data_IF_665156884666
#
_entry.id   IF_665156884666
#
_cell.length_a   1.000
_cell.length_b   1.000
_cell.length_c   1.000
_cell.angle_alpha   90.00
_cell.angle_beta   90.00
_cell.angle_gamma   90.00
#
_symmetry.space_group_name_H-M   'P 1'
#
loop_
_entity.id
_entity.type
_entity.pdbx_description
1 polymer ?
#
# COMPACT_ATOMS: atom_id res chain seq x y z
N UNK A 1 -7.32 -15.37 1.42
CA UNK A 1 -5.61 -15.17 1.76
C UNK A 1 -4.79 -14.58 0.73
N UNK A 2 -3.65 -13.41 1.30
CA UNK A 2 -3.32 -12.90 0.20
C UNK A 2 -2.74 -13.21 -0.70
N UNK A 3 -3.48 -12.43 -1.87
CA UNK A 3 -3.49 -13.11 -3.44
C UNK A 3 -2.09 -13.06 -4.47
N UNK A 4 -1.16 -12.25 -3.72
CA UNK A 4 0.22 -12.06 -3.76
C UNK A 4 0.34 -13.11 -3.24
N UNK A 5 2.18 -14.09 -3.90
CA UNK A 5 2.64 -14.44 -3.25
C UNK A 5 3.63 -13.78 -2.58
N UNK A 6 4.25 -13.55 -1.76
CA UNK A 6 5.24 -12.82 -1.71
C UNK A 6 6.36 -13.21 -2.02
N UNK A 7 7.63 -13.03 -3.55
CA UNK A 7 8.24 -13.19 -4.01
C UNK A 7 9.39 -12.92 -2.90
N UNK A 8 10.34 -13.37 -3.58
CA UNK A 8 11.70 -13.71 -2.85
C UNK A 8 12.45 -12.06 -3.55
N UNK A 9 12.08 -10.94 -3.05
CA UNK A 9 12.30 -9.24 -3.74
C UNK A 9 11.74 -8.55 -3.07
N UNK A 10 10.80 -8.74 -2.86
CA UNK A 10 9.78 -7.84 -2.65
C UNK A 10 9.19 -7.26 -1.69
N UNK A 11 10.08 -7.45 -0.60
CA UNK A 11 10.43 -6.68 0.41
C UNK A 11 8.80 -6.74 1.31
N UNK A 12 8.27 -7.65 0.58
CA UNK A 12 6.69 -7.48 2.05
C UNK A 12 7.17 -7.57 3.36
N UNK A 13 6.58 -6.63 4.07
CA UNK A 13 7.11 -6.61 5.48
C UNK A 13 7.76 -5.47 5.82
N UNK A 14 8.68 -4.80 5.24
CA UNK A 14 9.35 -3.71 5.37
C UNK A 14 9.12 -2.29 5.97
N UNK A 15 7.71 -2.39 5.57
CA UNK A 15 7.31 -1.38 6.54
C UNK A 15 5.53 -1.50 6.74
N UNK A 16 5.23 -1.29 8.06
CA UNK A 16 4.29 -1.31 8.64
C UNK A 16 3.24 -0.40 10.02
N UNK A 17 1.77 -0.30 8.79
CA UNK A 17 1.17 0.69 9.95
C UNK A 17 0.17 0.14 10.64
N UNK A 18 -0.61 0.72 11.58
CA UNK A 18 -1.79 0.47 11.90
C UNK A 18 -2.89 1.70 12.23
N UNK A 19 -4.26 1.53 11.08
CA UNK A 19 -5.22 2.88 11.39
C UNK A 19 -6.76 2.17 11.23
N UNK A 20 -7.50 2.73 11.92
CA UNK A 20 -8.81 2.44 11.07
C UNK A 20 -9.70 2.82 9.97
N UNK A 21 -9.09 2.33 8.78
CA UNK A 21 -9.02 2.60 7.47
C UNK A 21 -10.39 2.69 7.14
N UNK A 22 -11.06 1.82 7.21
CA UNK A 22 -12.57 1.63 6.80
C UNK A 22 -13.35 1.81 8.17
N UNK A 23 -13.22 2.67 9.08
CA UNK A 23 -13.58 3.56 10.00
C UNK A 23 -14.76 2.44 10.98
N UNK A 24 -14.49 1.13 10.81
CA UNK A 24 -15.68 -0.04 11.53
C UNK A 24 -15.14 0.00 13.48
N UNK A 25 -14.13 0.79 13.27
CA UNK A 25 -14.22 0.93 15.25
C UNK A 25 -12.86 -0.29 15.44
N UNK A 26 -12.06 -1.01 14.55
CA UNK A 26 -11.20 -1.73 14.90
C UNK A 26 -10.17 -1.25 13.85
N UNK A 27 -8.62 -1.50 14.36
CA UNK A 27 -7.64 -0.80 13.73
C UNK A 27 -7.45 -1.99 12.34
N UNK A 28 -6.94 -1.77 11.32
CA UNK A 28 -6.68 -2.35 10.13
C UNK A 28 -4.81 -2.10 10.38
N UNK A 29 -4.37 -3.17 9.57
CA UNK A 29 -2.82 -3.70 9.42
C UNK A 29 -2.36 -3.42 8.02
N UNK A 30 -1.98 -2.21 7.71
CA UNK A 30 -0.90 -1.98 6.72
C UNK A 30 0.12 -2.61 6.26
N UNK A 31 0.88 -3.17 5.30
CA UNK A 31 1.42 -4.28 4.84
C UNK A 31 2.55 -3.39 3.42
N UNK A 32 3.62 -2.73 3.63
CA UNK A 32 4.38 -2.25 2.71
C UNK A 32 4.94 -3.37 1.79
N UNK A 33 5.30 -3.33 0.92
CA UNK A 33 6.25 -4.67 -0.76
C UNK A 33 6.61 -3.33 -1.54
N UNK A 34 8.04 -2.66 -1.05
CA UNK A 34 8.09 -1.47 -2.03
C UNK A 34 8.83 -1.94 -3.31
N UNK A 35 9.49 -3.48 -3.24
CA UNK A 35 9.89 -3.67 -4.55
C UNK A 35 9.18 -4.90 -5.01
N UNK A 36 7.89 -4.88 -4.68
CA UNK A 36 6.68 -5.62 -5.42
C UNK A 36 6.48 -5.13 -7.02
N UNK A 37 7.15 -6.15 -8.02
CA UNK A 37 6.68 -5.60 -9.18
C UNK A 37 5.32 -5.81 -9.93
N UNK A 38 4.57 -4.41 -10.22
CA UNK A 38 2.99 -4.23 -10.78
C UNK A 38 2.92 -4.27 -11.81
N UNK A 39 1.75 -5.66 -12.27
CA UNK A 39 1.16 -5.32 -13.50
C UNK A 39 0.33 -4.68 -14.02
N UNK A 40 1.01 -3.88 -15.21
CA UNK A 40 -0.32 -2.82 -15.83
C UNK A 40 -0.02 -2.73 -17.55
N UNK A 41 -1.44 -2.86 -17.56
CA UNK A 41 -1.16 -3.16 -19.44
C UNK A 41 -0.76 -4.01 -20.04
N UNK A 42 -0.29 -5.31 -19.29
CA UNK A 42 0.24 -6.17 -19.83
C UNK A 42 1.84 -6.05 -19.67
N UNK A 43 2.10 -5.14 -19.62
CA UNK A 43 3.49 -4.55 -18.71
C UNK A 43 3.98 -5.21 -17.05
N UNK A 44 5.11 -5.53 -17.05
CA UNK A 44 5.36 -5.72 -15.59
C UNK A 44 6.54 -4.75 -14.87
N UNK A 45 5.77 -3.71 -14.10
CA UNK A 45 6.44 -2.10 -13.35
C UNK A 45 7.29 -2.94 -12.13
N UNK A 46 8.51 -3.17 -12.99
CA UNK A 46 9.77 -3.31 -11.86
C UNK A 46 9.95 -2.39 -10.65
N UNK A 47 9.59 -3.05 -9.67
CA UNK A 47 10.36 -2.50 -8.31
C UNK A 47 8.96 -1.49 -8.00
N UNK A 48 8.00 -1.19 -8.74
CA UNK A 48 7.10 -0.43 -8.80
C UNK A 48 6.26 0.03 -7.39
N UNK A 49 6.06 -1.37 -6.68
CA UNK A 49 6.17 -1.45 -4.98
C UNK A 49 4.46 -1.23 -5.27
N UNK A 50 3.73 -1.98 -3.59
CA UNK A 50 2.37 -1.83 -3.59
C UNK A 50 2.39 -1.95 -1.62
N UNK A 51 1.01 -1.78 -1.59
CA UNK A 51 0.96 -2.18 -0.10
C UNK A 51 -0.46 -3.29 0.26
N UNK A 52 -0.61 -3.78 1.02
CA UNK A 52 -1.41 -4.40 1.55
C UNK A 52 -2.03 -4.46 2.89
N UNK A 53 -4.00 -4.33 2.60
CA UNK A 53 -4.52 -3.65 4.01
C UNK A 53 -5.09 -5.07 4.34
N UNK A 54 -5.06 -5.12 5.86
CA UNK A 54 -5.69 -6.53 6.47
C UNK A 54 -6.59 -6.33 7.16
N UNK A 55 -7.79 -5.96 7.01
CA UNK A 55 -9.17 -5.20 7.95
C UNK A 55 -9.20 -5.98 8.93
N UNK A 56 -9.54 -5.53 9.80
CA UNK A 56 -9.03 -5.93 11.29
C UNK A 56 -10.71 -6.24 11.66
N UNK A 57 -11.02 -6.81 12.83
CA UNK A 57 -12.37 -7.03 13.58
C UNK A 57 -12.05 -6.92 14.86
N UNK A 58 -13.38 -7.15 15.54
CA UNK A 58 -13.43 -7.16 17.23
C UNK A 58 -12.74 -8.14 17.69
N UNK A 59 -12.92 -9.54 17.00
CA UNK A 59 -11.81 -10.80 17.37
C UNK A 59 -10.56 -11.33 17.17
N UNK A 60 -10.13 -10.72 15.99
CA UNK A 60 -8.72 -11.16 15.18
C UNK A 60 -8.41 -9.94 14.14
N UNK A 61 -7.06 -10.42 13.75
CA UNK A 61 -6.34 -10.13 12.64
C UNK A 61 -6.10 -11.50 11.69
N UNK A 62 -6.29 -11.21 10.62
CA UNK A 62 -5.38 -12.23 9.87
C UNK A 62 -6.71 -13.32 9.27
N UNK A 63 -6.65 -14.95 9.64
CA UNK A 63 -7.26 -15.75 9.28
C UNK A 63 -9.02 -15.13 9.44
N UNK A 64 -9.28 -15.26 7.88
CA UNK A 64 -10.93 -15.00 7.67
C UNK A 64 -11.25 -13.43 7.63
N UNK A 65 -9.97 -12.38 7.70
CA UNK A 65 -9.64 -10.89 7.46
C UNK A 65 -9.62 -10.36 5.70
N UNK A 66 -10.70 -9.66 5.30
CA UNK A 66 -10.41 -8.77 4.44
C UNK A 66 -9.07 -8.98 3.92
N UNK A 67 -8.74 -8.79 2.80
CA UNK A 67 -7.04 -8.32 2.41
C UNK A 67 -7.65 -7.65 1.05
N UNK A 68 -7.03 -5.77 1.21
CA UNK A 68 -6.89 -5.69 -0.01
C UNK A 68 -5.65 -5.52 -1.10
N UNK A 69 -5.28 -4.81 -2.18
CA UNK A 69 -3.97 -5.04 -2.18
C UNK A 69 -3.92 -3.60 -3.60
N UNK A 70 -3.38 -2.63 -2.97
CA UNK A 70 -3.54 -1.46 -4.10
C UNK A 70 -2.03 -0.92 -4.80
N UNK A 71 -1.70 -0.84 -5.76
CA UNK A 71 -0.61 -0.34 -6.40
C UNK A 71 -0.86 1.59 -5.95
N UNK A 72 0.37 2.26 -6.19
CA UNK A 72 -0.14 3.86 -6.33
C UNK A 72 -0.98 4.31 -6.75
N UNK A 73 -1.17 4.23 -8.41
CA UNK A 73 -2.37 4.89 -9.56
C UNK A 73 -4.04 4.27 -8.67
N UNK A 74 -4.12 3.20 -7.99
CA UNK A 74 -5.14 2.67 -7.31
C UNK A 74 -5.84 3.26 -6.19
N UNK A 75 -4.29 3.45 -5.42
CA UNK A 75 -4.70 4.17 -3.66
C UNK A 75 -4.76 5.72 -3.87
N UNK A 76 -3.80 6.68 -5.02
CA UNK A 76 -4.20 7.46 -5.40
C UNK A 76 -4.54 7.80 -6.92
N UNK A 77 -5.55 7.72 -7.38
CA UNK A 77 -5.70 7.76 -8.88
C UNK A 77 -5.62 9.34 -9.35
N UNK A 78 -4.83 9.87 -8.84
CA UNK A 78 -4.30 11.50 -9.11
C UNK A 78 -2.82 11.20 -9.58
N UNK A 79 -2.19 9.58 -9.09
CA UNK A 79 -0.98 9.41 -8.87
C UNK A 79 -0.63 8.64 -10.54
N UNK A 80 0.27 8.20 -10.87
CA UNK A 80 0.76 7.06 -11.74
C UNK A 80 1.39 5.93 -11.39
N UNK A 81 1.30 4.92 -11.56
CA UNK A 81 2.33 3.63 -11.16
C UNK A 81 3.52 3.50 -11.83
N UNK A 82 4.23 3.76 -11.41
CA UNK A 82 6.11 3.56 -12.86
C UNK A 82 6.57 2.63 -11.89
N UNK A 83 7.31 2.31 -12.76
CA UNK A 83 8.67 1.69 -12.09
C UNK A 83 9.71 2.02 -11.85
N UNK A 84 10.29 1.42 -10.43
CA UNK A 84 11.06 1.98 -9.43
C UNK A 84 10.43 3.10 -8.39
N UNK A 85 9.35 3.28 -8.85
CA UNK A 85 8.32 4.60 -7.32
C UNK A 85 8.41 4.03 -6.12
N UNK A 86 8.30 2.41 -6.00
CA UNK A 86 8.73 1.75 -4.66
C UNK A 86 7.90 2.33 -3.49
N UNK A 87 6.32 2.19 -4.14
CA UNK A 87 4.84 2.88 -3.24
C UNK A 87 4.58 1.80 -2.39
N UNK A 88 4.73 2.49 -0.82
CA UNK A 88 4.48 1.47 0.23
C UNK A 88 6.44 1.33 1.01
N UNK A 89 7.04 2.51 0.75
CA UNK A 89 8.78 2.03 1.43
C UNK A 89 8.58 2.53 2.87
N UNK A 90 7.59 3.87 3.18
CA UNK A 90 7.49 4.10 4.52
C UNK A 90 6.06 3.83 4.54
N UNK A 91 5.38 3.80 5.53
CA UNK A 91 4.09 3.83 5.89
C UNK A 91 3.79 4.57 7.55
N UNK A 92 2.93 5.53 7.67
CA UNK A 92 2.28 6.06 8.52
C UNK A 92 0.93 6.31 9.05
N UNK A 93 0.37 5.55 9.55
CA UNK A 93 -0.85 5.66 10.09
C UNK A 93 -1.47 6.80 11.08
N UNK A 94 -2.48 7.09 11.21
CA UNK A 94 -3.12 8.29 12.15
C UNK A 94 -4.78 8.49 12.65
N UNK A 95 -4.53 9.15 13.52
CA UNK A 95 -6.38 9.67 13.27
C UNK A 95 -6.35 11.05 13.55
N UNK A 96 -7.06 11.96 12.13
CA UNK A 96 -6.93 13.47 12.24
C UNK A 96 -7.90 14.07 13.39
N UNK A 97 -7.42 15.53 13.86
CA UNK A 97 -8.39 16.18 14.99
C UNK A 97 -9.95 15.84 14.69
N UNK A 98 -10.23 16.17 14.02
CA UNK A 98 -11.72 15.36 12.84
C UNK A 98 -12.64 14.13 13.61
N UNK A 99 -11.36 13.13 14.20
CA UNK A 99 -11.84 11.83 13.97
C UNK A 99 -11.27 10.80 12.78
N UNK A 100 -11.11 11.17 11.84
CA UNK A 100 -10.69 10.82 10.76
C UNK A 100 -9.91 9.82 10.27
N UNK A 101 -9.75 8.54 9.95
CA UNK A 101 -8.19 8.01 9.69
C UNK A 101 -7.44 8.50 8.51
N UNK A 102 -6.53 8.02 8.62
CA UNK A 102 -5.87 8.75 7.91
C UNK A 102 -4.59 7.32 7.42
N UNK A 103 -3.95 7.28 6.05
CA UNK A 103 -2.47 6.58 5.99
C UNK A 103 -1.54 7.86 4.91
N UNK A 104 -0.56 8.15 5.64
CA UNK A 104 0.80 8.26 4.54
C UNK A 104 1.09 6.93 3.93
N UNK A 105 1.51 7.30 2.83
CA UNK A 105 2.71 6.46 1.80
C UNK A 105 4.00 7.06 1.43
N UNK A 106 4.92 6.46 2.05
CA UNK A 106 6.03 6.89 1.18
C UNK A 106 6.32 6.24 -0.41
N UNK A 107 6.92 7.49 -1.21
CA UNK A 107 7.14 6.70 -2.70
C UNK A 107 8.46 7.42 -2.62
N UNK A 108 9.46 7.06 -2.43
CA UNK A 108 11.17 7.52 -2.54
C UNK A 108 11.23 7.31 -3.72
N UNK A 109 10.69 6.81 -4.88
CA UNK A 109 11.03 6.49 -6.32
C UNK A 109 10.47 7.81 -6.93
N UNK A 110 9.16 8.16 -6.59
CA UNK A 110 8.48 8.96 -7.96
C UNK A 110 9.50 10.07 -7.98
N UNK A 111 9.77 10.38 -9.15
CA UNK A 111 9.74 11.81 -9.86
C UNK A 111 8.93 12.76 -9.64
N UNK A 112 9.72 13.72 -9.26
CA UNK A 112 9.37 14.88 -9.44
C UNK A 112 8.51 15.91 -10.42
N UNK A 113 7.80 14.57 -11.20
CA UNK A 113 7.42 15.40 -12.33
C UNK A 113 6.33 15.40 -12.16
N UNK A 114 6.03 17.08 -12.07
CA UNK A 114 3.99 17.44 -12.65
C UNK A 114 4.48 17.37 -14.19
N UNK A 115 3.38 16.52 -14.76
CA UNK A 115 3.14 16.33 -15.69
C UNK A 115 3.62 15.13 -17.29
N UNK A 116 4.53 14.78 -16.73
CA UNK A 116 4.77 12.79 -16.72
C UNK A 116 5.54 13.38 -18.24
N UNK A 117 6.54 14.58 -18.26
CA UNK A 117 7.62 14.00 -18.90
C UNK A 117 9.25 14.55 -17.70
N UNK A 118 9.98 13.49 -18.16
CA UNK A 118 11.24 13.56 -17.56
C UNK A 118 12.14 14.40 -19.18
#
# INVERSE_FOLDING_TARGET
GMGASPERGDQFGQSTAFTDIDSDGCSDLVIGAPLEDVPRDGENLIDAGAIRIIHGSPTNFGTGSKVDAYGQAEFDPGSATEAYDRFGFALQGGTASSGEPYLLVGVPGENITIDGTS
#
